data_IF_541643147238
#
_entry.id   IF_541643147238
#
_cell.length_a   1.000
_cell.length_b   1.000
_cell.length_c   1.000
_cell.angle_alpha   90.00
_cell.angle_beta   90.00
_cell.angle_gamma   90.00
#
_symmetry.space_group_name_H-M   'P 1'
#
loop_
_entity.id
_entity.type
_entity.pdbx_description
1 polymer ?
#
# COMPACT_ATOMS: atom_id res chain seq x y z
N UNK A 1 22.29 -10.88 -7.52
CA UNK A 1 21.31 -10.60 -6.89
C UNK A 1 21.73 -8.90 -6.43
N UNK A 2 20.90 -8.26 -7.08
CA UNK A 2 21.02 -6.89 -7.19
C UNK A 2 20.99 -6.09 -5.66
N UNK A 3 21.50 -5.67 -5.04
CA UNK A 3 21.33 -4.95 -3.86
C UNK A 3 20.92 -3.91 -3.70
N UNK A 4 19.90 -3.64 -3.39
CA UNK A 4 18.83 -2.32 -3.40
C UNK A 4 20.10 -1.04 -3.15
N UNK A 5 19.66 0.21 -3.35
CA UNK A 5 20.92 1.34 -3.00
C UNK A 5 19.94 1.63 -1.90
N UNK A 6 20.52 2.67 -1.28
CA UNK A 6 19.58 3.54 -0.19
C UNK A 6 18.80 4.45 -0.62
N UNK A 7 19.01 5.01 -2.26
CA UNK A 7 18.01 5.77 -2.94
C UNK A 7 17.01 4.88 -3.03
N UNK A 8 17.16 3.47 -3.32
CA UNK A 8 15.73 3.05 -3.82
C UNK A 8 14.79 2.30 -2.57
N UNK A 9 15.91 1.86 -1.75
CA UNK A 9 15.17 2.11 -0.08
C UNK A 9 13.84 3.01 0.09
N UNK A 10 14.59 3.91 -0.11
CA UNK A 10 13.86 5.27 0.46
C UNK A 10 12.51 5.36 -0.62
N UNK A 11 12.76 5.03 -2.00
CA UNK A 11 11.73 4.96 -3.04
C UNK A 11 11.01 4.32 -2.46
N UNK A 12 11.11 2.89 -2.48
CA UNK A 12 9.88 2.07 -1.55
C UNK A 12 9.25 2.36 -0.54
N UNK A 13 10.38 2.43 0.86
CA UNK A 13 9.46 3.18 1.48
C UNK A 13 8.72 4.64 1.20
N UNK A 14 8.98 5.20 0.65
CA UNK A 14 8.31 6.46 0.13
C UNK A 14 6.73 6.03 -0.40
N UNK A 15 7.04 4.81 -1.48
CA UNK A 15 6.14 4.54 -2.54
C UNK A 15 4.85 3.15 -1.41
N UNK A 16 5.29 2.81 -0.07
CA UNK A 16 4.50 2.04 0.53
C UNK A 16 3.48 2.87 1.90
N UNK A 17 4.17 4.10 1.91
CA UNK A 17 3.38 4.82 2.62
C UNK A 17 2.58 5.63 1.92
N UNK A 18 2.69 6.29 0.67
CA UNK A 18 1.50 6.71 -0.13
C UNK A 18 0.27 5.86 -0.38
N UNK A 19 0.96 4.74 -0.88
CA UNK A 19 -0.25 3.84 -0.93
C UNK A 19 -0.95 3.39 0.32
N UNK A 20 -0.48 3.61 1.47
CA UNK A 20 -1.07 3.33 3.11
C UNK A 20 -2.39 4.26 3.03
N UNK A 21 -1.83 5.70 2.64
CA UNK A 21 -2.28 7.42 2.57
C UNK A 21 -3.61 6.96 1.68
N UNK A 22 -3.76 6.39 0.72
CA UNK A 22 -4.37 5.65 -0.46
C UNK A 22 -5.79 4.88 -0.50
N UNK A 23 -4.84 4.23 0.67
CA UNK A 23 -5.92 2.64 1.02
C UNK A 23 -6.91 3.36 2.25
N UNK A 24 -6.18 4.37 3.37
CA UNK A 24 -7.11 4.95 4.07
C UNK A 24 -7.90 5.22 3.74
N UNK A 25 -7.56 6.79 2.81
CA UNK A 25 -8.61 7.38 1.80
C UNK A 25 -9.82 7.05 1.63
N UNK A 26 -9.47 5.98 0.66
CA UNK A 26 -10.57 5.37 -0.18
C UNK A 26 -11.58 4.29 1.14
N UNK A 27 -10.53 3.81 2.06
CA UNK A 27 -11.91 3.21 2.46
C UNK A 27 -12.52 4.69 3.73
N UNK A 28 -11.73 5.20 4.51
CA UNK A 28 -12.74 6.66 5.04
C UNK A 28 -14.09 7.04 4.04
N UNK A 29 -13.44 7.45 2.61
CA UNK A 29 -14.80 7.16 1.67
C UNK A 29 -15.92 6.06 1.43
N UNK A 30 -15.84 4.99 1.56
CA UNK A 30 -16.53 4.63 1.57
C UNK A 30 -16.80 3.81 3.41
N UNK A 31 -16.83 4.67 3.95
CA UNK A 31 -17.95 4.87 5.59
C UNK A 31 -18.41 6.14 5.71
N UNK A 32 -18.13 6.92 4.39
CA UNK A 32 -19.40 8.31 4.20
C UNK A 32 -20.27 7.91 3.10
N UNK A 33 -20.46 6.78 2.82
CA UNK A 33 -21.74 6.08 1.48
C UNK A 33 -22.58 5.73 2.04
N UNK A 34 -23.71 6.36 1.55
CA UNK A 34 -24.88 5.45 1.66
C UNK A 34 -25.26 4.32 0.78
N UNK A 35 -24.77 4.46 -0.62
CA UNK A 35 -25.04 3.53 -1.21
C UNK A 35 -24.12 2.44 -1.34
N UNK A 36 -24.69 1.35 -1.17
CA UNK A 36 -23.92 0.13 -0.87
C UNK A 36 -23.33 -0.48 -1.82
N UNK A 37 -23.67 -0.57 -3.40
CA UNK A 37 -23.07 -0.49 -4.43
C UNK A 37 -21.48 -0.04 -4.69
N UNK A 38 -21.50 1.30 -4.16
CA UNK A 38 -20.37 2.17 -4.43
C UNK A 38 -19.42 2.20 -3.04
N UNK A 39 -20.08 1.43 -2.04
CA UNK A 39 -19.65 1.11 -0.99
C UNK A 39 -18.57 0.17 -0.74
N UNK A 40 -19.10 -1.26 -1.83
CA UNK A 40 -18.68 -2.03 -1.60
C UNK A 40 -17.44 -2.16 -2.82
N UNK A 41 -17.56 -1.34 -3.41
CA UNK A 41 -16.56 -0.91 -4.36
C UNK A 41 -15.61 -0.29 -3.93
N UNK A 42 -15.42 0.52 -3.03
CA UNK A 42 -14.61 1.27 -2.74
C UNK A 42 -13.84 0.61 -1.37
N UNK A 43 -14.56 -0.18 -0.56
CA UNK A 43 -13.86 -0.91 0.18
C UNK A 43 -13.00 -2.24 -0.78
N UNK A 44 -13.66 -2.77 -1.41
CA UNK A 44 -12.48 -3.57 -2.62
C UNK A 44 -11.59 -2.91 -2.85
N UNK A 45 -11.38 -1.43 -3.67
CA UNK A 45 -10.80 -0.87 -3.94
C UNK A 45 -9.04 -0.90 -2.59
N UNK A 46 -9.95 -0.08 -1.56
CA UNK A 46 -8.57 -0.16 -0.30
C UNK A 46 -8.44 -1.51 -0.41
N UNK A 47 -9.01 -2.52 0.24
CA UNK A 47 -7.90 -3.32 0.08
C UNK A 47 -7.36 -4.28 -0.93
N UNK A 48 -7.83 -3.94 -1.90
CA UNK A 48 -6.24 -3.81 -2.86
C UNK A 48 -5.19 -2.99 -2.96
N UNK A 49 -5.03 -1.93 -2.21
CA UNK A 49 -3.96 -1.24 -2.05
C UNK A 49 -3.20 -1.64 -0.94
N UNK A 50 -4.13 -2.21 0.32
CA UNK A 50 -3.82 -3.06 1.64
C UNK A 50 -2.95 -4.11 1.18
N UNK A 51 -3.28 -5.18 -0.02
CA UNK A 51 -2.33 -5.92 -0.32
C UNK A 51 -1.13 -6.16 -1.21
N UNK A 52 -1.17 -4.83 -1.76
CA UNK A 52 -0.08 -4.05 -2.28
C UNK A 52 0.90 -3.73 -1.85
N UNK A 53 0.64 -2.97 -0.18
CA UNK A 53 1.01 -2.53 0.63
C UNK A 53 2.04 -3.61 1.33
N UNK A 54 1.22 -4.87 1.70
CA UNK A 54 2.13 -6.31 1.98
C UNK A 54 3.36 -6.44 0.99
N UNK A 55 2.69 -6.88 0.18
CA UNK A 55 3.70 -6.98 -1.04
C UNK A 55 5.18 -6.20 -1.08
N UNK A 56 4.91 -4.82 -1.10
CA UNK A 56 5.97 -4.02 -1.14
C UNK A 56 6.49 -4.03 0.26
N UNK A 57 5.85 -4.18 1.25
CA UNK A 57 6.52 -4.59 2.82
C UNK A 57 7.57 -5.59 3.11
N UNK A 58 7.01 -6.73 2.44
CA UNK A 58 7.64 -8.08 2.27
C UNK A 58 8.91 -7.90 1.55
N UNK A 59 8.62 -7.18 0.23
CA UNK A 59 10.15 -6.88 -0.74
C UNK A 59 11.20 -5.94 -0.17
N UNK A 60 10.96 -5.26 0.52
CA UNK A 60 11.54 -4.12 1.34
C UNK A 60 12.13 -4.44 2.54
N UNK A 61 11.52 -5.54 3.23
CA UNK A 61 11.85 -6.31 4.35
C UNK A 61 13.23 -7.09 3.91
N UNK A 62 12.85 -8.12 3.01
CA UNK A 62 13.76 -9.26 2.17
C UNK A 62 14.82 -8.53 1.77
N UNK A 63 14.62 -7.21 0.84
CA UNK A 63 15.77 -6.28 0.88
C UNK A 63 16.97 -5.69 1.73
N UNK A 64 16.17 -5.36 3.07
CA UNK A 64 17.11 -5.18 4.32
C UNK A 64 18.05 -6.20 4.85
N UNK A 65 17.29 -7.69 4.80
CA UNK A 65 18.05 -8.23 5.24
C UNK A 65 19.37 -9.01 4.51
N UNK A 66 19.46 -8.84 3.49
CA UNK A 66 20.38 -9.27 2.72
C UNK A 66 21.83 -7.96 2.77
N UNK A 67 21.48 -6.99 4.05
CA UNK A 67 22.79 -6.13 4.06
C UNK A 67 23.81 -6.64 5.09
#
# INVERSE_FOLDING_TARGET
>A
MNQLTTKELSFIEDEIRAEEITAKTINWCASQCSDHELRASLEKIAEQHQLKIADLSQYFNRSRVIQ
#
